data_IF_509863939798
#
_entry.id   IF_509863939798
#
_cell.length_a   1.000
_cell.length_b   1.000
_cell.length_c   1.000
_cell.angle_alpha   90.00
_cell.angle_beta   90.00
_cell.angle_gamma   90.00
#
_symmetry.space_group_name_H-M   'P 1'
#
loop_
_entity.id
_entity.type
_entity.pdbx_description
1 polymer ?
#
# COMPACT_ATOMS: atom_id res chain seq x y z
N UNK A 1 3.24 19.32 -36.14
CA UNK A 1 3.06 20.29 -37.13
C UNK A 1 3.08 21.55 -37.15
N UNK A 2 4.29 22.38 -36.90
CA UNK A 2 4.28 24.07 -37.20
C UNK A 2 6.02 23.92 -37.06
N UNK A 3 5.89 24.75 -37.74
CA UNK A 3 7.71 24.62 -38.40
C UNK A 3 8.67 25.79 -37.40
N UNK A 4 9.59 25.32 -37.36
CA UNK A 4 10.54 26.47 -37.43
C UNK A 4 11.24 26.97 -38.55
N UNK A 5 11.20 28.29 -38.64
CA UNK A 5 11.78 28.50 -39.35
C UNK A 5 12.95 29.62 -39.24
N UNK A 6 14.20 29.46 -39.93
CA UNK A 6 15.38 29.98 -39.73
C UNK A 6 15.60 31.11 -40.63
N UNK A 7 16.00 32.25 -40.00
CA UNK A 7 15.97 33.14 -41.20
C UNK A 7 17.15 34.30 -40.40
N UNK A 8 18.43 34.09 -41.51
CA UNK A 8 19.37 35.06 -41.32
C UNK A 8 19.58 36.65 -41.17
N UNK A 9 21.13 36.67 -41.07
CA UNK A 9 20.87 37.94 -40.30
C UNK A 9 20.33 39.81 -40.70
N UNK A 10 20.53 40.47 -39.90
CA UNK A 10 20.67 42.23 -40.61
C UNK A 10 21.30 42.79 -39.37
N UNK A 11 22.00 43.38 -39.42
CA UNK A 11 23.01 43.87 -38.41
C UNK A 11 21.99 45.91 -37.71
N UNK A 12 22.90 45.81 -36.63
CA UNK A 12 22.50 47.26 -36.05
C UNK A 12 21.56 47.71 -34.95
N UNK A 13 22.13 47.71 -33.49
CA UNK A 13 22.11 48.82 -33.04
C UNK A 13 22.55 48.43 -31.48
N UNK A 14 23.60 49.50 -31.25
CA UNK A 14 24.25 49.28 -29.93
C UNK A 14 23.31 49.90 -29.09
N UNK A 15 22.53 49.01 -28.33
CA UNK A 15 21.64 49.22 -26.82
C UNK A 15 22.03 48.31 -26.22
N UNK A 16 23.09 49.13 -25.11
CA UNK A 16 23.48 48.77 -23.95
C UNK A 16 22.12 47.22 -23.11
N UNK A 17 23.23 46.12 -23.01
CA UNK A 17 22.37 45.33 -22.13
C UNK A 17 22.40 45.29 -21.26
N UNK A 18 22.13 45.47 -20.15
CA UNK A 18 22.36 44.89 -18.54
C UNK A 18 22.20 43.52 -19.17
N UNK A 19 23.15 42.76 -19.03
CA UNK A 19 23.24 41.38 -18.51
C UNK A 19 22.43 41.15 -17.64
N UNK A 20 21.04 40.69 -17.44
CA UNK A 20 20.54 40.20 -16.48
C UNK A 20 21.57 38.75 -15.82
N UNK A 21 22.12 38.98 -15.11
CA UNK A 21 22.71 37.69 -14.57
C UNK A 21 21.33 37.11 -14.41
N UNK A 22 20.97 35.80 -14.49
CA UNK A 22 20.28 34.82 -14.46
C UNK A 22 20.90 34.00 -13.72
N UNK A 23 21.14 34.51 -12.09
CA UNK A 23 21.72 33.42 -11.32
C UNK A 23 20.79 31.68 -11.00
N UNK A 24 21.18 31.11 -12.20
CA UNK A 24 20.97 29.39 -11.77
C UNK A 24 21.53 28.99 -10.42
N UNK A 25 20.68 29.22 -9.97
CA UNK A 25 20.96 28.55 -8.10
C UNK A 25 20.64 26.86 -8.78
N UNK A 26 22.21 26.40 -8.80
CA UNK A 26 21.20 25.29 -8.47
C UNK A 26 20.71 24.43 -7.57
N UNK A 27 20.13 23.81 -7.79
CA UNK A 27 19.36 23.21 -6.51
C UNK A 27 19.70 22.12 -5.90
N UNK A 28 20.16 22.52 -5.41
CA UNK A 28 20.50 21.24 -4.48
C UNK A 28 19.39 20.86 -3.32
N UNK A 29 19.10 19.43 -3.48
CA UNK A 29 17.75 18.83 -2.19
C UNK A 29 18.48 18.85 -1.29
N UNK A 30 17.47 19.65 -0.51
CA UNK A 30 17.99 19.81 1.31
C UNK A 30 18.36 18.17 1.68
N UNK A 31 19.36 18.10 2.13
CA UNK A 31 19.53 16.90 3.35
C UNK A 31 18.22 16.10 4.06
N UNK A 32 17.25 17.10 4.35
CA UNK A 32 16.18 16.71 5.20
C UNK A 32 15.27 16.48 3.96
N UNK A 33 15.60 16.55 2.83
CA UNK A 33 14.43 16.17 1.78
C UNK A 33 14.68 14.82 0.83
N UNK A 34 16.40 14.80 1.14
CA UNK A 34 16.91 13.34 0.88
C UNK A 34 16.76 12.42 2.15
N UNK A 35 16.53 12.79 2.62
CA UNK A 35 16.61 11.76 4.15
C UNK A 35 14.79 11.46 4.11
N UNK A 36 13.66 12.14 3.78
CA UNK A 36 12.38 12.11 4.25
C UNK A 36 12.07 11.03 2.81
N UNK A 37 12.94 11.43 1.56
CA UNK A 37 12.30 10.46 0.70
C UNK A 37 13.23 9.20 0.36
N UNK A 38 14.79 8.88 1.38
CA UNK A 38 15.03 7.49 1.61
C UNK A 38 14.07 6.80 2.42
N UNK A 39 13.23 7.62 3.62
CA UNK A 39 12.91 6.94 4.35
C UNK A 39 11.14 6.14 4.12
N UNK A 40 10.88 7.52 3.10
CA UNK A 40 9.43 6.85 2.07
C UNK A 40 10.10 5.88 1.99
N UNK A 41 11.18 5.43 0.75
CA UNK A 41 11.33 4.22 -0.54
C UNK A 41 11.35 3.13 0.72
N UNK A 42 11.88 3.24 2.17
CA UNK A 42 12.07 2.19 2.99
C UNK A 42 10.92 1.38 3.85
N UNK A 43 9.78 2.36 3.77
CA UNK A 43 8.34 2.33 4.19
C UNK A 43 7.67 1.84 2.76
N UNK A 44 8.09 2.16 1.86
CA UNK A 44 7.21 1.63 0.65
C UNK A 44 7.54 -0.05 -0.15
N UNK A 45 8.95 0.00 0.26
CA UNK A 45 9.59 -1.09 -0.22
C UNK A 45 9.08 -2.36 1.00
N UNK A 46 8.95 -1.88 2.35
CA UNK A 46 8.46 -2.99 3.13
C UNK A 46 6.85 -3.38 3.43
N UNK A 47 5.81 -2.48 2.02
CA UNK A 47 4.82 -2.64 2.10
C UNK A 47 4.20 -3.34 0.79
N UNK A 48 4.18 -4.23 0.48
CA UNK A 48 4.38 -4.92 -0.94
C UNK A 48 2.50 -5.24 -1.17
N UNK A 49 2.08 -5.21 -0.05
CA UNK A 49 0.21 -5.40 0.23
C UNK A 49 -0.22 -4.50 0.90
N UNK A 50 -1.30 -4.28 1.45
CA UNK A 50 -2.18 -3.57 2.27
C UNK A 50 -1.58 -4.14 3.80
N UNK A 51 -1.74 -5.06 3.67
CA UNK A 51 -1.43 -5.75 5.35
C UNK A 51 -0.13 -5.47 6.20
N UNK A 52 0.76 -5.45 4.64
CA UNK A 52 2.44 -5.00 5.26
C UNK A 52 1.91 -3.34 5.11
N UNK A 53 1.37 -2.59 4.63
CA UNK A 53 1.57 -1.16 4.82
C UNK A 53 0.94 -0.57 6.12
N UNK A 54 -0.01 -1.66 6.67
CA UNK A 54 -0.27 -1.34 7.83
C UNK A 54 0.74 -1.94 9.24
N UNK A 55 1.25 -3.18 8.62
CA UNK A 55 2.34 -3.60 9.72
C UNK A 55 3.55 -2.93 9.83
N UNK A 56 3.76 -1.92 8.88
CA UNK A 56 5.10 -0.85 8.58
C UNK A 56 4.36 0.15 9.53
N UNK A 57 3.39 1.22 9.32
CA UNK A 57 2.69 1.76 9.91
C UNK A 57 2.44 1.54 11.57
N UNK A 58 2.13 0.17 11.71
CA UNK A 58 2.02 -0.31 13.18
C UNK A 58 2.79 -0.17 13.76
N UNK A 59 4.44 -0.82 13.33
CA UNK A 59 5.96 -0.55 13.75
C UNK A 59 6.33 0.65 14.23
N UNK A 60 5.86 1.83 12.82
CA UNK A 60 6.33 3.24 13.18
C UNK A 60 5.47 3.50 14.58
N UNK A 61 4.39 3.46 14.40
CA UNK A 61 3.56 4.01 15.55
C UNK A 61 4.10 3.38 16.90
N UNK A 62 4.55 2.30 16.95
CA UNK A 62 5.16 1.66 18.65
C UNK A 62 6.18 2.09 18.86
N UNK A 63 7.25 2.65 18.03
CA UNK A 63 8.51 3.02 17.99
C UNK A 63 8.46 4.37 18.33
N UNK A 64 7.27 4.70 18.07
CA UNK A 64 7.32 6.88 18.70
C UNK A 64 6.43 6.03 19.85
N UNK A 65 6.07 5.40 20.21
CA UNK A 65 5.11 4.98 22.04
C UNK A 65 3.80 5.32 21.95
N UNK A 66 3.51 4.88 20.51
CA UNK A 66 1.81 4.91 20.41
C UNK A 66 1.42 3.47 21.37
N UNK A 67 0.05 3.48 21.71
CA UNK A 67 -0.17 1.87 22.65
C UNK A 67 -1.13 1.38 21.36
N UNK A 68 -0.79 0.16 21.61
CA UNK A 68 -2.01 -0.73 20.31
C UNK A 68 -3.06 -0.85 21.69
N UNK A 69 -3.85 -0.58 21.07
CA UNK A 69 -5.63 -0.72 21.69
C UNK A 69 -6.46 -2.08 20.59
N UNK A 70 -7.15 -2.85 21.60
CA UNK A 70 -8.21 -3.34 20.94
C UNK A 70 -9.07 -3.16 20.44
N UNK A 71 -9.48 -2.66 18.66
CA UNK A 71 -11.22 -2.53 19.04
C UNK A 71 -12.18 -2.91 20.04
N UNK A 72 -12.22 -4.65 19.85
CA UNK A 72 -13.64 -4.93 21.00
C UNK A 72 -13.31 -5.00 22.36
N UNK A 73 -12.17 -4.42 22.60
CA UNK A 73 -12.10 -4.41 24.33
C UNK A 73 -13.10 -2.67 24.35
N UNK A 74 -13.47 -2.53 25.94
CA UNK A 74 -13.71 -1.35 26.19
C UNK A 74 -12.52 -0.89 26.15
N UNK A 75 -12.75 1.06 25.95
CA UNK A 75 -11.54 1.92 26.27
C UNK A 75 -11.69 2.93 27.78
N UNK A 76 -12.70 2.30 28.57
CA UNK A 76 -12.73 3.25 29.60
C UNK A 76 -11.92 3.33 30.80
N UNK A 77 -11.17 4.20 31.02
CA UNK A 77 -10.11 4.55 31.74
C UNK A 77 -9.27 3.93 31.22
N UNK A 78 -8.86 3.30 29.97
CA UNK A 78 -7.57 3.17 29.34
C UNK A 78 -7.43 4.22 28.54
N UNK A 79 -7.79 5.28 27.96
CA UNK A 79 -7.43 6.93 27.64
C UNK A 79 -7.33 7.49 28.08
N UNK A 80 -6.77 7.79 28.31
CA UNK A 80 -5.89 9.46 29.12
C UNK A 80 -5.47 10.65 27.88
N UNK A 81 -5.54 12.01 28.39
CA UNK A 81 -4.93 13.19 28.14
C UNK A 81 -3.61 12.68 27.55
N UNK A 82 -2.92 13.47 26.70
CA UNK A 82 -1.50 13.45 26.22
C UNK A 82 -1.00 11.63 25.87
N UNK A 83 -2.51 10.88 26.18
CA UNK A 83 -2.09 9.28 25.70
C UNK A 83 -1.95 9.36 23.91
N UNK A 84 -1.34 8.38 23.34
CA UNK A 84 -1.30 7.96 21.83
C UNK A 84 -1.45 6.71 21.77
N UNK A 85 -2.31 5.98 21.00
CA UNK A 85 -3.10 5.20 20.78
C UNK A 85 -3.11 4.68 19.18
N UNK A 86 -3.35 3.15 18.98
CA UNK A 86 -3.93 3.05 17.67
C UNK A 86 -4.56 1.52 17.86
N UNK A 87 -5.51 1.18 16.34
CA UNK A 87 -5.42 0.08 16.56
C UNK A 87 -5.92 -0.51 14.80
N UNK A 88 -5.78 -1.55 14.85
CA UNK A 88 -6.23 -1.82 13.10
C UNK A 88 -7.90 -2.84 13.59
N UNK A 89 -8.05 -2.90 11.97
CA UNK A 89 -9.33 -3.67 11.44
C UNK A 89 -9.12 -4.32 10.21
N UNK A 90 -9.10 -5.73 10.27
CA UNK A 90 -9.05 -6.41 9.59
C UNK A 90 -7.31 -6.97 9.19
N UNK A 91 -6.24 -6.34 10.10
CA UNK A 91 -5.11 -5.81 9.53
C UNK A 91 -4.83 -5.42 8.30
N UNK A 92 -5.46 -4.96 7.59
CA UNK A 92 -5.31 -4.09 6.72
C UNK A 92 -6.13 -2.22 6.38
N UNK A 93 -6.09 -1.94 7.49
CA UNK A 93 -6.68 -0.67 8.14
C UNK A 93 -6.55 -0.37 9.61
N UNK A 94 -5.52 0.81 9.67
CA UNK A 94 -5.51 1.27 11.11
C UNK A 94 -5.88 2.64 11.00
N UNK A 95 -6.16 3.00 12.51
CA UNK A 95 -6.61 4.24 12.88
C UNK A 95 -5.68 4.30 14.30
N UNK A 96 -4.76 5.68 14.03
CA UNK A 96 -4.00 6.00 15.35
C UNK A 96 -4.74 7.62 15.86
N UNK A 97 -4.68 7.68 17.14
CA UNK A 97 -5.11 8.94 17.75
C UNK A 97 -3.89 9.62 18.52
N UNK A 98 -3.50 10.54 18.88
CA UNK A 98 -3.24 11.57 20.20
C UNK A 98 -4.14 12.34 20.64
N UNK A 99 -4.42 12.68 22.09
CA UNK A 99 -5.22 12.67 22.64
C UNK A 99 -4.76 14.17 23.41
N UNK A 100 -4.83 15.12 23.35
CA UNK A 100 -4.68 16.53 23.25
C UNK A 100 -4.69 16.74 24.81
N UNK A 101 -3.99 17.35 25.66
CA UNK A 101 -3.31 17.83 26.82
C UNK A 101 -5.03 18.68 27.59
N UNK A 102 -5.43 19.43 26.77
CA UNK A 102 -6.75 20.47 27.03
C UNK A 102 -7.94 19.83 26.65
N UNK A 103 -8.17 18.16 26.03
CA UNK A 103 -9.70 18.34 25.41
C UNK A 103 -10.27 17.98 26.69
N UNK A 104 -11.33 18.31 25.69
CA UNK A 104 -12.69 17.68 27.09
C UNK A 104 -13.72 17.28 25.85
N UNK A 105 -14.88 16.33 26.20
CA UNK A 105 -15.93 15.80 25.64
C UNK A 105 -16.40 17.40 24.85
N UNK A 106 -16.34 16.95 23.81
CA UNK A 106 -17.29 18.11 22.64
C UNK A 106 -16.24 19.12 21.85
N UNK A 107 -14.79 18.95 22.31
CA UNK A 107 -14.15 19.39 21.18
C UNK A 107 -13.60 18.51 20.20
N UNK A 108 -13.30 19.09 19.29
CA UNK A 108 -12.89 18.40 18.00
C UNK A 108 -11.60 18.01 17.46
N UNK A 109 -11.91 17.44 16.52
CA UNK A 109 -10.91 16.00 16.05
C UNK A 109 -10.08 17.15 14.91
N UNK A 110 -8.55 16.88 14.78
CA UNK A 110 -7.51 17.04 13.73
C UNK A 110 -7.73 15.85 12.59
N UNK A 111 -8.43 15.23 11.90
CA UNK A 111 -8.39 14.17 10.89
C UNK A 111 -7.50 14.61 9.94
N UNK A 112 -6.52 13.11 9.90
CA UNK A 112 -6.53 12.87 8.05
C UNK A 112 -6.47 11.66 7.44
N UNK A 113 -7.21 11.26 6.76
CA UNK A 113 -7.45 10.41 6.13
C UNK A 113 -6.21 10.40 4.65
N UNK A 114 -6.23 8.96 4.39
CA UNK A 114 -5.49 8.30 3.41
C UNK A 114 -6.06 7.15 2.82
N UNK A 115 -5.12 5.61 2.34
CA UNK A 115 -5.84 4.49 2.21
C UNK A 115 -4.50 3.79 1.84
N UNK A 116 -4.42 2.83 2.36
CA UNK A 116 -3.28 1.16 2.34
C UNK A 116 -3.08 0.95 0.93
N UNK A 117 -4.60 0.39 0.21
CA UNK A 117 -4.44 -0.35 -0.79
C UNK A 117 -4.05 0.53 -2.35
N UNK A 118 -3.36 -0.41 -3.13
CA UNK A 118 -2.94 0.05 -4.20
C UNK A 118 -3.48 -0.83 -5.77
N UNK A 119 -3.90 -0.41 -7.06
CA UNK A 119 -4.34 -1.33 -7.58
C UNK A 119 -3.39 -2.57 -7.99
N UNK A 120 -3.57 -3.70 -8.04
CA UNK A 120 -2.53 -4.85 -8.20
C UNK A 120 -3.49 -6.02 -8.68
N UNK A 121 -2.38 -7.51 -9.06
CA UNK A 121 -3.15 -8.44 -9.01
C UNK A 121 -3.01 -9.55 -7.68
N UNK A 122 -4.41 -9.80 -7.43
CA UNK A 122 -4.51 -10.75 -6.47
C UNK A 122 -4.69 -12.65 -6.58
N UNK A 123 -4.02 -13.09 -6.03
CA UNK A 123 -4.19 -14.76 -6.56
C UNK A 123 -5.80 -15.46 -6.36
N UNK A 124 -6.01 -15.85 -7.20
CA UNK A 124 -7.52 -16.48 -6.57
C UNK A 124 -7.94 -17.49 -5.78
N UNK A 125 -9.12 -17.43 -5.23
CA UNK A 125 -9.32 -18.39 -4.14
C UNK A 125 -9.11 -20.05 -5.43
N UNK A 126 -9.69 -19.96 -6.25
CA UNK A 126 -9.13 -20.90 -7.41
C UNK A 126 -7.71 -20.69 -8.04
N UNK A 127 -6.99 -20.53 -7.65
CA UNK A 127 -5.57 -20.06 -8.62
C UNK A 127 -5.20 -21.29 -9.58
N UNK A 128 -5.07 -22.41 -9.26
CA UNK A 128 -4.69 -23.74 -10.14
C UNK A 128 -5.11 -23.44 -11.26
N UNK A 129 -3.91 -23.48 -12.25
CA UNK A 129 -4.30 -23.26 -14.05
C UNK A 129 -2.82 -24.04 -14.85
N UNK A 130 -2.94 -25.14 -15.61
CA UNK A 130 -1.99 -25.55 -15.76
C UNK A 130 -2.26 -24.95 -18.06
N UNK A 131 -1.56 -24.70 -18.74
CA UNK A 131 -1.63 -23.84 -20.07
C UNK A 131 -0.23 -24.76 -20.58
N UNK A 132 -0.18 -24.90 -21.87
CA UNK A 132 0.99 -24.88 -22.45
C UNK A 132 2.18 -25.74 -22.03
N UNK A 133 2.15 -26.80 -21.22
CA UNK A 133 3.31 -27.46 -20.51
C UNK A 133 3.66 -26.28 -19.02
N UNK A 134 2.65 -25.25 -18.73
CA UNK A 134 3.34 -24.12 -17.68
C UNK A 134 2.54 -24.66 -16.70
N UNK A 135 2.72 -24.86 -15.28
CA UNK A 135 2.11 -24.38 -14.02
C UNK A 135 1.83 -22.83 -13.90
N UNK A 136 0.60 -22.48 -13.75
CA UNK A 136 0.01 -20.67 -13.44
C UNK A 136 -0.53 -20.90 -12.36
N UNK A 137 -0.53 -19.23 -12.34
CA UNK A 137 -1.17 -19.15 -11.00
C UNK A 137 -2.50 -18.18 -11.67
N UNK A 138 -3.50 -18.30 -11.52
CA UNK A 138 -5.04 -17.68 -11.62
C UNK A 138 -5.21 -16.46 -10.94
N UNK A 139 -5.20 -15.40 -10.89
CA UNK A 139 -5.09 -14.19 -10.89
C UNK A 139 -6.82 -13.36 -11.05
N UNK A 140 -7.14 -12.12 -9.92
CA UNK A 140 -7.89 -11.13 -10.65
C UNK A 140 -7.28 -9.97 -10.32
N UNK A 141 -8.16 -9.05 -10.92
CA UNK A 141 -7.97 -7.35 -10.70
C UNK A 141 -8.46 -6.77 -9.95
N UNK A 142 -7.68 -5.71 -9.40
CA UNK A 142 -8.08 -5.46 -7.98
C UNK A 142 -8.25 -3.88 -8.48
N UNK A 143 -8.84 -3.03 -8.26
CA UNK A 143 -8.77 -1.68 -8.65
C UNK A 143 -8.65 -1.31 -10.21
N UNK A 144 -8.48 0.07 -10.09
CA UNK A 144 -8.46 0.43 -11.45
C UNK A 144 -6.95 0.45 -12.16
N UNK A 145 -6.08 -1.09 -12.44
CA UNK A 145 -4.94 -0.42 -12.79
C UNK A 145 -4.38 -0.81 -14.17
N UNK A 146 -3.10 -0.04 -14.61
CA UNK A 146 -2.97 0.11 -15.28
C UNK A 146 -2.30 -1.34 -16.25
N UNK A 147 -2.79 -2.37 -16.62
CA UNK A 147 -2.61 -3.88 -16.56
C UNK A 147 -1.74 -3.99 -17.49
N UNK A 148 -1.03 -2.90 -18.63
CA UNK A 148 -0.14 -3.76 -19.35
C UNK A 148 1.22 -3.73 -18.45
N UNK A 149 1.19 -2.60 -17.79
CA UNK A 149 2.40 -2.15 -17.18
C UNK A 149 2.99 -3.56 -16.27
N UNK A 150 2.04 -4.28 -15.92
CA UNK A 150 2.40 -5.71 -15.33
C UNK A 150 2.83 -7.10 -16.21
N UNK A 151 2.90 -6.69 -17.90
CA UNK A 151 3.74 -7.55 -18.52
C UNK A 151 5.21 -7.45 -18.29
N UNK A 152 5.87 -8.22 -18.09
CA UNK A 152 7.33 -8.48 -18.49
C UNK A 152 8.11 -7.89 -16.88
N UNK A 153 7.32 -8.11 -15.68
CA UNK A 153 8.02 -8.08 -14.58
C UNK A 153 8.40 -8.82 -14.10
N UNK A 154 9.03 -8.75 -12.93
CA UNK A 154 10.04 -10.11 -12.31
C UNK A 154 9.17 -9.90 -10.84
N UNK A 155 7.92 -10.70 -10.92
CA UNK A 155 6.89 -10.34 -9.69
C UNK A 155 6.91 -11.33 -8.20
N UNK A 156 6.81 -11.04 -7.50
CA UNK A 156 6.89 -11.94 -6.19
C UNK A 156 5.24 -11.84 -5.36
N UNK A 157 5.04 -12.62 -4.39
CA UNK A 157 3.91 -12.82 -4.16
C UNK A 157 4.14 -11.85 -2.09
N UNK A 158 3.14 -10.97 -2.19
CA UNK A 158 2.93 -10.89 -0.48
C UNK A 158 1.72 -10.64 0.05
N UNK A 159 1.13 -11.08 1.39
CA UNK A 159 0.00 -10.48 1.58
C UNK A 159 -0.01 -11.47 3.16
N UNK A 160 -1.29 -12.15 3.69
CA UNK A 160 -1.35 -12.86 4.54
C UNK A 160 -1.96 -14.16 4.62
N UNK A 161 -1.63 -15.37 5.59
CA UNK A 161 -2.25 -16.41 5.34
C UNK A 161 -2.65 -16.46 6.35
N UNK A 162 -3.86 -18.04 6.53
CA UNK A 162 -4.74 -18.00 7.60
C UNK A 162 -4.24 -18.88 7.98
N UNK A 163 -3.36 -19.27 9.54
CA UNK A 163 -2.46 -20.68 10.03
C UNK A 163 -3.67 -20.95 11.36
N UNK A 164 -3.60 -22.27 11.15
CA UNK A 164 -3.96 -23.15 12.14
C UNK A 164 -2.96 -23.06 13.13
N UNK A 165 -2.71 -22.83 14.00
CA UNK A 165 -1.75 -23.25 14.94
C UNK A 165 -1.86 -24.12 15.84
N UNK A 166 -0.87 -25.12 16.56
CA UNK A 166 -0.99 -26.18 17.07
C UNK A 166 -1.92 -26.48 18.29
N UNK A 167 -2.49 -25.30 18.99
CA UNK A 167 -3.88 -25.55 19.79
C UNK A 167 -4.79 -24.92 19.25
N UNK A 168 -5.17 -25.73 17.98
CA UNK A 168 -6.25 -25.41 16.93
C UNK A 168 -6.68 -24.19 16.30
N UNK A 169 -6.31 -22.67 16.97
CA UNK A 169 -6.72 -21.68 17.01
C UNK A 169 -6.47 -20.94 15.49
N UNK A 170 -7.22 -20.40 14.88
CA UNK A 170 -6.83 -19.43 14.03
C UNK A 170 -5.52 -18.18 14.13
N UNK A 171 -5.00 -18.32 13.55
CA UNK A 171 -4.16 -16.98 13.39
C UNK A 171 -3.61 -15.97 12.15
N UNK A 172 -3.46 -15.22 11.92
CA UNK A 172 -3.00 -14.30 10.87
C UNK A 172 -1.75 -14.33 10.63
N UNK A 173 -0.68 -14.72 9.43
CA UNK A 173 0.68 -14.60 9.55
C UNK A 173 0.45 -13.81 8.48
N UNK A 174 1.96 -12.60 8.38
CA UNK A 174 2.26 -12.06 7.04
C UNK A 174 3.33 -12.79 6.00
N UNK A 175 3.25 -12.99 4.54
CA UNK A 175 3.68 -13.73 3.79
C UNK A 175 4.55 -12.74 2.67
N UNK A 176 5.52 -13.14 2.59
CA UNK A 176 6.55 -12.14 1.44
C UNK A 176 7.65 -12.92 0.98
N UNK A 177 7.09 -13.62 -0.22
CA UNK A 177 8.11 -14.20 -1.10
C UNK A 177 8.82 -12.99 -1.69
N UNK A 178 9.96 -13.14 -1.14
CA UNK A 178 11.22 -11.56 -1.25
C UNK A 178 12.01 -12.27 -2.83
N UNK A 179 11.45 -12.77 -3.82
CA UNK A 179 12.63 -13.36 -4.75
C UNK A 179 11.17 -13.30 -6.09
N UNK A 180 11.63 -13.01 -7.58
CA UNK A 180 10.91 -13.17 -8.65
C UNK A 180 10.52 -15.13 -9.12
N UNK A 181 8.92 -14.74 -8.50
CA UNK A 181 8.31 -16.26 -8.92
C UNK A 181 7.50 -15.83 -10.13
N UNK A 182 7.19 -15.21 -10.25
CA UNK A 182 5.83 -15.05 -11.12
C UNK A 182 6.38 -14.19 -12.29
N UNK A 183 5.90 -14.41 -13.86
CA UNK A 183 6.05 -13.72 -14.97
C UNK A 183 4.98 -13.71 -15.75
N UNK A 184 4.33 -12.66 -16.35
CA UNK A 184 3.20 -12.50 -16.98
C UNK A 184 4.05 -12.12 -18.68
N UNK A 185 4.50 -13.02 -19.05
CA UNK A 185 5.39 -12.46 -20.72
C UNK A 185 3.98 -11.91 -21.87
N UNK A 186 5.20 -10.84 -22.31
CA UNK A 186 4.60 -10.43 -23.48
C UNK A 186 4.79 -11.51 -24.60
N UNK A 187 3.18 -11.54 -25.45
CA UNK A 187 3.80 -12.33 -26.44
C UNK A 187 4.52 -11.64 -27.79
N UNK A 188 5.64 -12.32 -28.09
CA UNK A 188 6.44 -11.98 -29.47
C UNK A 188 5.77 -11.60 -30.50
N UNK A 189 6.53 -9.96 -30.35
CA UNK A 189 5.96 -9.18 -32.03
C UNK A 189 5.97 -9.91 -33.12
N UNK A 190 6.85 -10.89 -33.41
CA UNK A 190 6.68 -11.51 -34.69
C UNK A 190 5.47 -12.17 -34.57
N UNK A 191 4.71 -12.78 -33.77
CA UNK A 191 3.34 -13.59 -34.03
C UNK A 191 2.61 -12.24 -33.18
N UNK A 192 2.64 -11.36 -33.06
CA UNK A 192 1.53 -10.37 -33.05
C UNK A 192 1.60 -8.92 -33.86
N UNK A 193 0.98 -9.06 -35.31
CA UNK A 193 1.15 -8.25 -36.50
C UNK A 193 0.29 -7.10 -36.21
N UNK A 194 -0.51 -6.94 -35.46
CA UNK A 194 -1.25 -5.65 -34.84
C UNK A 194 -0.40 -4.86 -33.65
N UNK A 195 1.04 -5.44 -32.87
CA UNK A 195 0.86 -4.61 -31.39
C UNK A 195 1.57 -3.18 -31.73
N UNK A 196 1.76 -3.12 -32.78
CA UNK A 196 2.09 -1.28 -33.46
C UNK A 196 1.13 -0.65 -32.97
N UNK A 197 0.30 -0.48 -33.32
CA UNK A 197 -1.14 -0.41 -33.91
C UNK A 197 -1.99 0.13 -32.03
N UNK A 198 -1.53 -0.65 -30.79
CA UNK A 198 -1.60 -0.71 -29.72
C UNK A 198 -1.54 -2.19 -29.07
N UNK A 199 -1.37 -2.06 -27.76
CA UNK A 199 -1.26 -3.47 -27.15
C UNK A 199 -2.16 -4.04 -26.22
N UNK A 200 -3.45 -4.66 -26.88
CA UNK A 200 -4.29 -5.07 -26.73
C UNK A 200 -4.19 -6.60 -25.78
N UNK A 201 -4.86 -6.71 -25.37
CA UNK A 201 -4.77 -8.05 -24.43
C UNK A 201 -6.40 -8.73 -23.28
N UNK A 202 -6.54 -9.63 -23.40
CA UNK A 202 -7.52 -10.31 -22.31
C UNK A 202 -7.20 -10.25 -20.70
N UNK A 203 -7.95 -9.34 -19.83
CA UNK A 203 -7.31 -9.37 -18.70
C UNK A 203 -7.81 -11.13 -18.15
N UNK A 204 -8.41 -11.84 -18.21
CA UNK A 204 -8.75 -12.86 -17.93
C UNK A 204 -7.47 -14.25 -18.07
N UNK A 205 -7.58 -14.29 -19.73
CA UNK A 205 -6.31 -15.31 -20.38
C UNK A 205 -4.94 -14.68 -20.35
N UNK A 206 -4.97 -13.70 -20.72
CA UNK A 206 -3.12 -13.23 -21.08
C UNK A 206 -2.70 -12.09 -19.82
N UNK A 207 -2.95 -12.40 -18.60
CA UNK A 207 -2.21 -11.81 -17.46
C UNK A 207 -2.41 -12.84 -16.29
N UNK A 208 -2.50 -14.35 -17.09
CA UNK A 208 -2.35 -15.21 -16.26
C UNK A 208 -0.62 -15.52 -15.87
N UNK A 209 -0.13 -15.17 -14.68
CA UNK A 209 1.21 -15.32 -14.29
C UNK A 209 1.86 -16.97 -14.37
N UNK A 210 2.91 -17.01 -15.05
CA UNK A 210 3.43 -18.41 -15.14
C UNK A 210 4.15 -18.16 -13.66
N UNK A 211 4.09 -19.39 -12.95
CA UNK A 211 5.34 -20.41 -11.87
C UNK A 211 6.13 -21.02 -12.54
N UNK A 212 6.32 -22.48 -13.06
CA UNK A 212 7.07 -23.68 -13.38
C UNK A 212 6.45 -23.92 -14.65
N UNK A 213 7.77 -24.86 -15.31
CA UNK A 213 7.30 -25.55 -16.44
C UNK A 213 6.88 -27.15 -15.31
N UNK A 214 5.94 -27.87 -16.23
CA UNK A 214 5.67 -29.51 -16.38
C UNK A 214 7.01 -30.04 -15.86
N UNK A 215 8.12 -30.00 -17.05
CA UNK A 215 9.11 -30.78 -17.15
C UNK A 215 10.01 -30.70 -15.71
N UNK A 216 10.08 -28.99 -15.44
CA UNK A 216 11.05 -29.11 -14.14
C UNK A 216 10.10 -29.45 -13.13
N UNK A 217 9.04 -29.10 -12.86
CA UNK A 217 8.49 -30.14 -11.78
C UNK A 217 8.34 -31.58 -11.31
N UNK A 218 8.30 -32.06 -12.61
CA UNK A 218 8.60 -33.31 -13.06
C UNK A 218 9.89 -33.95 -12.75
N UNK A 219 10.82 -33.03 -12.80
CA UNK A 219 12.43 -33.71 -12.51
C UNK A 219 12.37 -33.39 -10.90
N UNK A 220 11.77 -32.54 -10.66
CA UNK A 220 12.26 -32.16 -8.71
C UNK A 220 11.21 -32.65 -8.03
N UNK A 221 9.97 -33.53 -8.81
CA UNK A 221 9.28 -34.29 -7.91
C UNK A 221 9.98 -35.70 -7.29
N UNK A 222 10.98 -36.16 -8.10
CA UNK A 222 11.59 -37.31 -7.55
C UNK A 222 12.91 -36.90 -6.47
N UNK A 223 12.86 -36.03 -6.26
CA UNK A 223 13.44 -35.49 -5.00
C UNK A 223 13.00 -35.11 -3.92
N UNK A 224 11.72 -34.88 -4.27
CA UNK A 224 10.07 -34.76 -2.61
C UNK A 224 10.12 -35.75 -2.51
N UNK A 225 10.02 -36.74 -2.74
CA UNK A 225 9.20 -38.29 -2.79
C UNK A 225 9.90 -38.58 -1.18
N UNK A 226 10.50 -37.73 -0.55
CA UNK A 226 11.32 -38.21 1.01
C UNK A 226 10.66 -37.50 1.83
N UNK A 227 9.62 -36.88 1.34
CA UNK A 227 8.81 -35.76 2.00
C UNK A 227 7.17 -36.13 2.18
N UNK A 228 7.26 -37.47 1.65
CA UNK A 228 5.50 -37.44 1.24
C UNK A 228 4.46 -37.76 2.49
N UNK A 229 4.25 -37.17 3.32
CA UNK A 229 3.14 -37.88 4.39
C UNK A 229 2.36 -36.68 4.31
N UNK A 230 1.86 -35.74 4.25
CA UNK A 230 0.42 -35.17 4.49
C UNK A 230 0.47 -34.35 3.21
N UNK A 231 -1.21 -34.65 2.91
CA UNK A 231 -1.72 -33.68 1.32
C UNK A 231 -1.69 -32.05 2.20
N UNK A 232 -1.13 -31.42 1.60
CA UNK A 232 -1.59 -29.80 1.66
C UNK A 232 -2.99 -29.53 1.83
N UNK A 233 -3.98 -28.50 2.67
CA UNK A 233 -5.01 -28.63 2.34
C UNK A 233 -5.28 -27.74 1.28
N UNK A 234 -6.09 -27.64 0.24
CA UNK A 234 -5.99 -26.62 -0.74
C UNK A 234 -5.56 -27.06 -2.25
N UNK A 235 -4.51 -28.69 -2.48
CA UNK A 235 -4.20 -28.64 -3.10
C UNK A 235 -5.65 -29.03 -4.45
N UNK A 236 -6.57 -28.99 -4.22
CA UNK A 236 -7.69 -29.07 -5.63
C UNK A 236 -7.86 -27.62 -5.76
N UNK A 237 -7.68 -26.75 -5.24
CA UNK A 237 -7.49 -25.19 -5.41
C UNK A 237 -6.58 -24.19 -6.15
N UNK A 238 -4.88 -24.70 -5.59
CA UNK A 238 -3.98 -24.26 -5.76
C UNK A 238 -3.06 -25.39 -6.73
N UNK A 239 -2.18 -24.54 -7.36
CA UNK A 239 -0.87 -25.50 -7.61
C UNK A 239 0.07 -26.02 -6.42
N UNK A 240 0.39 -26.90 -6.23
CA UNK A 240 0.81 -27.83 -4.87
C UNK A 240 2.49 -27.18 -4.75
N UNK A 241 2.88 -26.74 -5.78
CA UNK A 241 4.25 -25.49 -5.66
C UNK A 241 4.17 -24.30 -4.64
N UNK A 242 3.19 -23.52 -4.95
CA UNK A 242 2.84 -22.71 -4.49
C UNK A 242 2.36 -22.56 -2.75
N UNK A 243 1.64 -23.66 -2.66
CA UNK A 243 1.13 -23.76 -1.44
C UNK A 243 2.47 -24.58 -0.59
N UNK A 244 3.52 -24.92 -1.20
CA UNK A 244 5.05 -25.39 -0.68
C UNK A 244 5.80 -24.46 -0.74
N UNK A 245 6.05 -22.63 -1.46
CA UNK A 245 6.98 -22.17 -1.55
C UNK A 245 6.33 -21.04 -0.25
N UNK A 246 4.74 -21.22 0.29
CA UNK A 246 4.14 -20.50 1.13
C UNK A 246 4.11 -21.40 2.32
N UNK A 247 4.38 -22.27 2.64
CA UNK A 247 4.62 -23.09 4.03
C UNK A 247 6.40 -22.70 4.41
N UNK A 248 6.93 -23.18 3.45
CA UNK A 248 8.63 -22.96 3.55
C UNK A 248 8.54 -21.63 4.40
N UNK A 249 8.09 -20.79 3.41
CA UNK A 249 8.77 -18.99 3.92
C UNK A 249 8.38 -18.78 5.20
N UNK A 250 6.78 -19.41 5.74
CA UNK A 250 5.99 -19.50 7.03
C UNK A 250 6.84 -20.46 7.79
N UNK A 251 7.77 -21.61 7.24
CA UNK A 251 7.70 -22.74 8.47
C UNK A 251 6.79 -23.60 8.79
N UNK A 252 5.94 -23.27 7.96
CA UNK A 252 4.65 -24.03 8.57
C UNK A 252 4.80 -25.74 8.20
N UNK A 253 4.14 -26.50 9.01
CA UNK A 253 4.09 -28.03 9.00
C UNK A 253 2.49 -28.17 8.08
N UNK A 254 2.46 -29.52 7.39
CA UNK A 254 0.88 -29.51 6.62
C UNK A 254 -0.15 -28.75 6.83
N UNK A 255 -0.54 -29.43 7.78
CA UNK A 255 -2.14 -29.20 7.90
C UNK A 255 -2.42 -27.56 8.26
N UNK A 256 -1.23 -27.10 8.48
CA UNK A 256 -1.32 -25.66 9.18
C UNK A 256 -1.59 -24.71 8.26
N UNK A 257 -0.95 -24.68 6.70
CA UNK A 257 -1.78 -23.66 5.92
C UNK A 257 -3.57 -23.93 5.71
N UNK A 258 -3.80 -22.78 5.83
CA UNK A 258 -5.44 -22.74 5.95
C UNK A 258 -5.42 -22.15 4.99
N UNK A 259 -6.48 -20.66 4.41
CA UNK A 259 -6.46 -19.80 3.60
C UNK A 259 -6.06 -18.74 3.66
N UNK A 260 -5.36 -18.08 2.61
CA UNK A 260 -4.42 -16.24 1.98
C UNK A 260 -5.15 -15.73 1.19
N UNK A 261 -4.65 -14.21 1.27
CA UNK A 261 -5.06 -13.11 0.60
C UNK A 261 -3.50 -12.71 0.10
N UNK A 262 -3.38 -12.83 -0.89
CA UNK A 262 -1.95 -12.56 -1.62
C UNK A 262 -1.87 -11.46 -2.80
N UNK A 263 -1.71 -10.65 -2.70
CA UNK A 263 -1.09 -9.56 -3.92
C UNK A 263 0.33 -10.04 -4.45
N UNK A 264 0.26 -10.04 -5.99
CA UNK A 264 1.08 -9.91 -6.90
C UNK A 264 2.43 -8.20 -6.30
N UNK A 265 3.19 -8.36 -6.57
CA UNK A 265 4.29 -7.18 -6.62
C UNK A 265 5.55 -7.02 -7.68
N UNK A 266 6.15 -6.34 -8.00
CA UNK A 266 7.40 -5.96 -8.48
C UNK A 266 8.15 -5.97 -7.48
N UNK A 267 9.12 -6.66 -7.88
CA UNK A 267 10.75 -7.55 -6.83
C UNK A 267 11.77 -6.43 -6.99
N UNK A 268 11.61 -5.43 -8.12
CA UNK A 268 12.26 -4.19 -8.47
C UNK A 268 11.96 -2.92 -7.32
N UNK A 269 13.30 -3.04 -6.53
CA UNK A 269 13.09 -2.13 -5.32
C UNK A 269 12.49 -0.52 -5.80
N UNK A 270 11.95 0.27 -4.93
CA UNK A 270 11.60 1.35 -5.01
C UNK A 270 12.90 2.24 -5.15
N UNK A 271 13.25 3.61 -5.75
CA UNK A 271 14.38 4.31 -5.87
C UNK A 271 14.77 5.85 -6.29
N UNK A 272 15.32 6.17 -5.64
CA UNK A 272 15.35 8.14 -6.11
C UNK A 272 16.02 7.91 -7.40
N UNK A 273 15.48 8.23 -8.39
CA UNK A 273 16.12 8.50 -9.68
C UNK A 273 15.88 10.06 -10.29
N UNK A 274 16.51 9.81 -11.99
CA UNK A 274 16.46 10.47 -12.47
C UNK A 274 18.04 11.86 -12.28
N UNK A 275 18.65 12.62 -13.23
CA UNK A 275 19.97 12.48 -13.96
C UNK A 275 20.02 13.37 -12.43
N UNK A 276 19.63 14.08 -11.66
CA UNK A 276 20.05 15.09 -10.54
C UNK A 276 18.98 14.35 -8.93
N UNK A 277 19.09 13.29 -9.18
CA UNK A 277 17.83 12.43 -8.07
C UNK A 277 17.43 13.09 -7.25
N UNK A 278 16.33 13.96 -8.11
CA UNK A 278 15.61 14.58 -7.93
C UNK A 278 13.87 13.73 -8.19
N UNK A 279 13.72 12.35 -8.13
CA UNK A 279 12.49 11.79 -8.68
C UNK A 279 12.49 10.77 -7.82
N UNK A 280 11.27 10.02 -7.57
CA UNK A 280 10.64 8.66 -6.86
C UNK A 280 10.07 8.34 -7.90
N UNK A 281 10.91 6.43 -8.14
CA UNK A 281 10.47 5.50 -8.91
C UNK A 281 10.29 4.64 -7.93
N UNK A 282 8.93 4.60 -7.73
CA UNK A 282 8.29 3.46 -6.93
C UNK A 282 7.47 3.17 -7.77
N UNK A 283 6.55 1.76 -7.56
CA UNK A 283 4.99 1.26 -7.21
C UNK A 283 4.49 1.97 -6.26
N UNK A 284 3.35 1.95 -5.89
CA UNK A 284 2.24 2.23 -5.17
C UNK A 284 2.41 3.59 -4.61
N UNK A 285 2.96 4.67 -4.95
CA UNK A 285 2.91 5.61 -4.56
C UNK A 285 1.40 6.18 -4.32
N UNK A 286 0.52 5.87 -5.16
CA UNK A 286 -1.13 6.26 -4.86
C UNK A 286 -1.56 4.72 -4.09
N UNK A 287 -1.33 4.76 -2.76
CA UNK A 287 -1.70 6.27 -1.98
C UNK A 287 -0.93 5.80 -0.86
N UNK A 288 0.58 5.11 -0.88
CA UNK A 288 1.42 4.81 -0.02
C UNK A 288 1.95 6.15 0.59
N UNK A 289 2.37 7.05 -0.20
CA UNK A 289 2.99 8.24 0.25
C UNK A 289 2.41 8.83 0.85
N UNK A 290 0.80 8.96 0.82
CA UNK A 290 -0.16 9.62 1.85
C UNK A 290 -0.06 9.05 3.20
N UNK A 291 -0.03 7.55 3.13
CA UNK A 291 -0.04 7.13 4.38
C UNK A 291 0.91 6.92 5.28
N UNK A 292 2.44 6.86 4.46
CA UNK A 292 3.60 7.16 5.23
C UNK A 292 3.27 9.23 5.92
N UNK A 293 3.06 9.82 5.06
CA UNK A 293 2.89 11.26 5.39
C UNK A 293 2.35 11.73 6.24
N UNK A 294 0.99 11.14 6.37
CA UNK A 294 0.00 10.80 7.61
C UNK A 294 0.37 10.61 8.87
N UNK A 295 0.76 9.19 8.57
CA UNK A 295 1.54 7.92 9.98
C UNK A 295 2.73 9.34 10.68
N UNK A 296 3.58 9.57 9.69
CA UNK A 296 4.78 10.44 10.04
C UNK A 296 4.64 12.14 10.54
N UNK A 297 3.01 13.10 10.11
CA UNK A 297 3.11 13.83 10.53
C UNK A 297 2.59 13.86 11.96
N UNK A 298 1.51 12.36 12.22
CA UNK A 298 1.11 12.59 13.14
C UNK A 298 2.09 11.64 14.45
N UNK A 299 3.23 11.47 14.69
CA UNK A 299 4.00 11.19 14.77
C UNK A 299 5.39 12.09 15.56
N UNK A 300 5.22 13.19 14.31
CA UNK A 300 6.29 14.07 14.23
C UNK A 300 5.58 15.63 15.10
N UNK A 301 3.90 15.23 14.98
CA UNK A 301 3.25 16.27 16.10
C UNK A 301 3.28 15.97 17.10
N UNK A 302 3.33 14.73 17.52
CA UNK A 302 3.51 14.29 19.23
C UNK A 302 4.44 14.39 19.83
N UNK A 303 5.49 14.78 19.26
CA UNK A 303 7.08 15.11 19.63
C UNK A 303 6.63 16.26 21.00
N UNK A 304 7.72 16.11 21.73
CA UNK A 304 7.91 17.46 23.37
C UNK A 304 6.80 17.35 23.90
N UNK A 305 6.38 18.69 24.11
CA UNK A 305 5.11 18.93 24.81
C UNK A 305 4.11 19.91 23.46
N UNK A 306 3.91 19.12 22.60
CA UNK A 306 2.84 19.58 21.84
C UNK A 306 1.71 19.27 22.13
N UNK A 307 0.93 18.29 22.63
CA UNK A 307 -0.48 17.76 23.39
C UNK A 307 -0.82 18.56 24.44
N UNK A 308 -0.07 18.92 25.23
CA UNK A 308 -0.07 19.64 26.54
C UNK A 308 -1.32 20.35 26.35
N UNK A 309 -1.46 21.35 25.26
CA UNK A 309 -1.82 22.71 25.05
C UNK A 309 -3.41 21.90 23.91
N UNK A 310 -2.80 21.18 23.34
CA UNK A 310 -3.66 20.82 22.38
C UNK A 310 -5.18 20.51 22.71
N UNK A 311 -6.16 21.09 22.45
CA UNK A 311 -7.72 21.13 23.26
C UNK A 311 -8.76 19.59 21.78
N UNK A 312 -7.75 19.60 20.91
CA UNK A 312 -8.55 18.30 19.42
C UNK A 312 -7.81 17.35 20.13
N UNK A 313 -8.56 16.22 19.45
CA UNK A 313 -7.68 14.58 19.06
C UNK A 313 -7.64 14.40 17.41
N UNK A 314 -6.10 14.51 17.42
CA UNK A 314 -5.22 14.06 16.59
C UNK A 314 -5.69 13.17 16.12
N UNK A 315 -6.21 12.44 14.98
CA UNK A 315 -6.27 11.52 14.15
C UNK A 315 -5.91 11.22 12.46
N UNK A 316 -5.13 9.91 12.63
CA UNK A 316 -4.90 9.46 11.30
C UNK A 316 -6.09 8.30 10.83
N UNK A 317 -6.70 7.84 9.83
CA UNK A 317 -7.20 6.38 9.43
C UNK A 317 -6.77 6.62 8.16
N UNK A 318 -6.04 5.17 8.07
CA UNK A 318 -5.78 4.63 6.93
C UNK A 318 -6.65 3.80 6.42
N UNK A 319 -7.19 3.89 5.16
CA UNK A 319 -8.63 2.72 4.97
C UNK A 319 -7.79 1.81 3.83
N UNK A 320 -8.86 0.71 3.73
CA UNK A 320 -8.11 -0.35 2.67
C UNK A 320 -9.34 -0.13 1.85
N UNK A 321 -9.27 -0.85 0.37
CA UNK A 321 -10.51 -0.82 -0.25
C UNK A 321 -10.62 0.15 -1.32
N UNK A 322 -10.20 1.73 -1.01
CA UNK A 322 -10.12 2.99 -1.69
C UNK A 322 -10.06 2.34 -3.33
N UNK A 323 -9.81 1.57 -3.93
CA UNK A 323 -9.44 1.52 -5.15
C UNK A 323 -10.44 0.58 -5.91
N UNK A 324 -11.80 0.02 -4.86
CA UNK A 324 -12.98 -0.36 -5.29
C UNK A 324 -13.94 -0.12 -5.06
N UNK A 325 -14.06 1.39 -4.63
CA UNK A 325 -15.16 2.06 -3.77
C UNK A 325 -15.38 2.25 -2.65
N UNK A 326 -14.64 1.60 -1.79
CA UNK A 326 -14.26 1.63 -0.66
C UNK A 326 -15.75 1.16 0.40
N UNK A 327 -16.77 0.17 -0.11
CA UNK A 327 -17.68 -0.27 0.17
C UNK A 327 -17.29 -1.69 1.03
N UNK A 328 -16.64 -1.46 2.50
CA UNK A 328 -16.32 -2.92 2.98
C UNK A 328 -16.45 -2.29 4.48
N UNK A 329 -15.96 -3.25 5.19
CA UNK A 329 -16.30 -3.16 6.93
C UNK A 329 -15.08 -2.63 7.33
N UNK A 330 -14.12 -1.95 6.78
CA UNK A 330 -12.70 -1.47 6.83
C UNK A 330 -12.56 -0.50 5.44
N UNK A 331 -13.41 -0.25 4.31
CA UNK A 331 -13.22 0.73 4.01
C UNK A 331 -13.81 2.30 4.33
N UNK A 332 -13.39 3.60 3.38
CA UNK A 332 -14.07 4.57 3.92
C UNK A 332 -15.50 4.75 4.20
N UNK A 333 -16.04 4.04 3.24
CA UNK A 333 -17.49 3.57 3.03
C UNK A 333 -18.33 3.04 4.42
N UNK A 334 -17.07 2.87 5.20
CA UNK A 334 -17.87 1.60 6.43
C UNK A 334 -18.17 2.58 8.06
N UNK A 335 -18.50 2.27 9.01
CA UNK A 335 -18.49 3.18 10.22
C UNK A 335 -17.30 3.02 10.96
N UNK A 336 -16.01 2.97 10.46
CA UNK A 336 -14.89 2.67 10.93
C UNK A 336 -14.65 4.12 12.00
N UNK A 337 -14.46 5.39 10.83
CA UNK A 337 -14.15 6.64 11.50
C UNK A 337 -15.18 6.53 12.37
N UNK A 338 -16.47 7.00 11.99
CA UNK A 338 -17.79 7.52 12.74
C UNK A 338 -17.73 6.68 14.34
N UNK A 339 -17.88 5.75 14.33
CA UNK A 339 -17.41 4.96 15.94
C UNK A 339 -16.14 5.12 16.79
N UNK A 340 -15.38 5.39 15.66
CA UNK A 340 -14.13 5.74 16.70
C UNK A 340 -14.32 7.20 17.36
N UNK A 341 -14.69 8.03 16.42
CA UNK A 341 -14.90 9.47 16.81
C UNK A 341 -16.10 9.46 17.71
N UNK A 342 -16.92 8.89 17.88
CA UNK A 342 -18.12 8.58 18.64
C UNK A 342 -17.49 8.22 20.18
N UNK A 343 -16.51 6.79 20.07
CA UNK A 343 -15.99 6.24 21.31
C UNK A 343 -15.09 7.21 21.61
N UNK A 344 -14.34 7.88 20.89
CA UNK A 344 -13.42 9.02 21.49
C UNK A 344 -13.65 10.10 22.32
N UNK A 345 -14.78 10.92 22.09
CA UNK A 345 -15.69 12.04 22.75
C UNK A 345 -16.41 11.41 24.19
N UNK A 346 -16.81 9.70 24.06
CA UNK A 346 -17.34 9.36 25.39
C UNK A 346 -16.03 8.81 26.25
N UNK A 347 -15.42 8.38 26.00
CA UNK A 347 -14.42 7.58 26.45
C UNK A 347 -13.47 8.31 27.24
N UNK A 348 -13.05 9.22 26.88
CA UNK A 348 -11.60 10.02 27.27
C UNK A 348 -11.95 11.01 28.58
N UNK A 349 -13.12 10.82 28.78
CA UNK A 349 -13.79 11.56 30.15
C UNK A 349 -14.42 10.55 31.14
N UNK A 350 -14.08 10.09 32.10
CA UNK A 350 -15.13 9.21 33.23
C UNK A 350 -15.57 10.03 33.92
N UNK A 351 -16.99 10.30 33.59
CA UNK A 351 -17.73 11.93 34.39
C UNK A 351 -19.17 12.11 34.11
N UNK A 352 -19.36 12.22 33.25
CA UNK A 352 -20.93 12.69 32.78
C UNK A 352 -20.72 12.79 30.86
N UNK A 353 -22.34 11.96 30.82
CA UNK A 353 -22.28 11.55 29.31
C UNK A 353 -22.84 12.83 28.93
N UNK A 354 -21.64 13.26 28.06
CA UNK A 354 -21.70 14.41 27.14
C UNK A 354 -22.47 14.34 26.28
N UNK A 355 -23.32 14.90 25.21
CA UNK A 355 -23.81 15.16 24.41
C UNK A 355 -22.83 15.23 23.12
N UNK A 356 -22.79 14.29 22.71
CA UNK A 356 -21.61 14.21 21.29
C UNK A 356 -22.39 15.31 20.02
N UNK A 357 -21.92 16.01 20.43
CA UNK A 357 -21.93 17.31 19.44
C UNK A 357 -20.80 16.89 18.65
N UNK A 358 -20.62 16.44 17.28
CA UNK A 358 -19.53 15.95 16.68
C UNK A 358 -19.29 17.27 15.92
N UNK A 359 -18.51 18.38 16.56
CA UNK A 359 -18.05 19.69 16.31
C UNK A 359 -16.28 19.32 15.76
N UNK A 360 -16.75 19.16 14.28
CA UNK A 360 -15.86 18.77 12.90
C UNK A 360 -14.97 20.30 13.00
N UNK A 361 -14.20 20.54 13.76
CA UNK A 361 -13.76 22.06 13.27
C UNK A 361 -12.56 22.00 12.71
N UNK A 362 -12.21 20.92 12.14
CA UNK A 362 -10.88 20.59 10.84
C UNK A 362 -10.88 19.29 10.48
N UNK A 363 -11.62 19.20 9.50
CA UNK A 363 -11.36 17.72 8.66
C UNK A 363 -10.45 17.82 7.33
N UNK A 364 -9.13 17.37 7.39
CA UNK A 364 -8.26 17.40 5.89
C UNK A 364 -8.28 16.16 5.59
N UNK A 365 -9.52 16.02 4.73
CA UNK A 365 -8.90 14.99 3.95
C UNK A 365 -7.70 15.51 2.84
N UNK A 366 -6.76 14.52 3.19
CA UNK A 366 -5.66 14.57 1.77
C UNK A 366 -6.05 13.94 0.63
N UNK A 367 -7.31 14.31 0.39
CA UNK A 367 -7.67 13.25 -0.88
C UNK A 367 -7.01 13.86 -2.30
N UNK A 368 -5.33 13.52 -1.90
CA UNK A 368 -4.63 13.70 -3.21
C UNK A 368 -4.64 12.01 -4.02
N UNK A 369 -5.60 11.49 -4.70
CA UNK A 369 -4.71 10.70 -5.86
C UNK A 369 -3.93 12.29 -6.62
N UNK A 370 -2.64 11.17 -7.15
CA UNK A 370 -1.52 11.95 -7.02
C UNK A 370 -1.87 12.92 -8.39
N UNK A 371 -2.05 14.03 -8.32
CA UNK A 371 -2.33 15.54 -9.09
C UNK A 371 -1.61 15.14 -10.50
N UNK A 372 -2.27 14.86 -11.34
CA UNK A 372 -1.63 14.66 -12.65
C UNK A 372 -1.13 15.88 -12.61
N UNK A 373 0.67 15.73 -12.98
CA UNK A 373 0.82 16.72 -13.01
C UNK A 373 1.28 16.61 -15.14
N UNK A 374 0.49 17.62 -15.27
CA UNK A 374 1.10 18.33 -17.10
C UNK A 374 0.59 17.30 -17.47
N UNK A 375 -0.10 16.38 -18.33
CA UNK A 375 -0.84 15.94 -19.50
C UNK A 375 -2.26 15.95 -19.25
N UNK A 376 -2.72 17.04 -20.14
CA UNK A 376 -4.21 17.31 -20.04
C UNK A 376 -4.78 15.80 -20.27
N UNK A 377 -5.34 14.98 -19.68
CA UNK A 377 -6.68 14.06 -19.55
C UNK A 377 -7.51 14.02 -18.63
N UNK A 378 -8.63 14.29 -18.96
CA UNK A 378 -9.43 14.31 -17.93
C UNK A 378 -10.59 13.61 -17.88
N UNK A 379 -9.90 12.72 -16.65
CA UNK A 379 -10.33 11.48 -15.57
C UNK A 379 -11.98 12.26 -14.57
N UNK A 380 -12.78 11.32 -15.08
CA UNK A 380 -13.85 11.80 -14.11
C UNK A 380 -13.68 11.25 -12.55
N UNK A 381 -13.62 12.02 -11.74
CA UNK A 381 -13.38 11.59 -10.22
C UNK A 381 -14.95 10.70 -9.55
N UNK A 382 -14.78 9.84 -9.05
CA UNK A 382 -15.56 8.66 -9.26
C UNK A 382 -15.52 9.25 -6.82
N UNK A 383 -16.68 9.30 -6.79
CA UNK A 383 -17.17 9.62 -5.01
C UNK A 383 -16.76 8.30 -4.13
#
# INVERSE_FOLDING_TARGET
>A
MRFLTYGRPSTCLLQTSRLLTVHFTTYTPSKRATQSASDFIDFVNSSPSPFHAVETSRQRLLAAGFEEIHERDAWSGKLRREGKYFFTRNKSSITAFAVGGKYVSGNGFSVVGAHTDSPCLKVKPHSKKEKGGYTQVGVQLYGGGLWHTWFDRDLGIAGRVLVRTSEGKLDHRLVRVDRPILRIPTLAIHLDRGVSEGFKFNNEVQLTPILASAATKMLNAEADQKSAGHQAPNEDKHAPLLLKILADELKLDGDQLGDFELCLYDTQPSTIGGAQNEYIFSARLDNLMMSYCSITALVNSTKGNSLQNDPNIRVVVLFDNEEVGSVSAYGAGSNLLEITLRRLAAEVETGDKAEVGLLFRQYVSLRSPLRHRGNTFGGKFAV
#
